data_IF_627288423064
#
_entry.id   IF_627288423064
#
_cell.length_a   1.000
_cell.length_b   1.000
_cell.length_c   1.000
_cell.angle_alpha   90.00
_cell.angle_beta   90.00
_cell.angle_gamma   90.00
#
_symmetry.space_group_name_H-M   'P 1'
#
loop_
_entity.id
_entity.type
_entity.pdbx_description
1 polymer ?
#
# COMPACT_ATOMS: atom_id res chain seq x y z
N UNK A 1 -35.19 -22.59 -61.89
CA UNK A 1 -35.24 -21.20 -60.00
C UNK A 1 -35.06 -21.93 -59.31
N UNK A 2 -34.45 -22.52 -58.43
CA UNK A 2 -33.71 -22.40 -56.89
C UNK A 2 -33.25 -21.34 -56.20
N UNK A 3 -34.25 -20.90 -55.23
CA UNK A 3 -33.98 -19.76 -54.59
C UNK A 3 -32.99 -20.46 -53.38
N UNK A 4 -31.73 -20.15 -53.35
CA UNK A 4 -31.32 -20.80 -51.69
C UNK A 4 -31.13 -19.44 -50.82
N UNK A 5 -31.83 -19.74 -49.92
CA UNK A 5 -32.02 -18.95 -48.54
C UNK A 5 -30.97 -19.28 -47.45
N UNK A 6 -29.86 -18.17 -47.21
CA UNK A 6 -28.70 -18.64 -46.63
C UNK A 6 -29.35 -17.93 -45.33
N UNK A 7 -29.01 -18.66 -44.46
CA UNK A 7 -29.81 -18.49 -42.84
C UNK A 7 -28.12 -18.16 -42.09
N UNK A 8 -28.23 -17.13 -41.58
CA UNK A 8 -26.98 -16.13 -40.68
C UNK A 8 -27.39 -16.50 -39.70
N UNK A 9 -27.12 -17.54 -38.59
CA UNK A 9 -27.16 -17.40 -36.88
C UNK A 9 -26.00 -16.64 -36.55
N UNK A 10 -27.16 -15.63 -36.10
CA UNK A 10 -26.34 -14.94 -34.91
C UNK A 10 -26.34 -16.00 -33.37
N UNK A 11 -24.95 -15.84 -33.46
CA UNK A 11 -24.23 -16.62 -31.74
C UNK A 11 -24.29 -15.43 -30.99
N UNK A 12 -25.40 -15.15 -30.29
CA UNK A 12 -25.08 -14.00 -29.27
C UNK A 12 -23.95 -14.47 -28.14
N UNK A 13 -22.86 -13.88 -28.03
CA UNK A 13 -21.87 -14.44 -26.87
C UNK A 13 -22.31 -14.07 -25.38
N UNK A 14 -23.02 -14.77 -24.55
CA UNK A 14 -22.58 -14.30 -23.29
C UNK A 14 -21.40 -14.09 -22.50
N UNK A 15 -20.63 -13.08 -22.78
CA UNK A 15 -19.53 -12.17 -22.19
C UNK A 15 -19.89 -12.42 -20.40
N UNK A 16 -19.38 -13.68 -20.10
CA UNK A 16 -19.46 -13.68 -18.26
C UNK A 16 -18.53 -12.46 -17.71
N UNK A 17 -19.24 -11.53 -16.63
CA UNK A 17 -18.57 -10.41 -16.29
C UNK A 17 -17.61 -11.25 -14.89
N UNK A 18 -16.66 -11.26 -14.96
CA UNK A 18 -16.08 -12.02 -14.10
C UNK A 18 -15.86 -10.78 -12.99
N UNK A 19 -15.94 -10.67 -11.79
CA UNK A 19 -16.27 -9.96 -10.56
C UNK A 19 -14.21 -10.14 -10.45
N UNK A 20 -13.24 -9.20 -10.94
CA UNK A 20 -11.65 -9.45 -10.39
C UNK A 20 -11.78 -8.88 -9.01
N UNK A 21 -10.79 -9.65 -8.53
CA UNK A 21 -10.24 -9.27 -7.00
C UNK A 21 -8.82 -9.54 -6.79
N UNK A 22 -8.34 -8.59 -6.01
CA UNK A 22 -6.97 -8.65 -5.73
C UNK A 22 -6.37 -8.87 -4.01
N UNK A 23 -5.77 -9.38 -3.89
CA UNK A 23 -4.62 -9.70 -2.26
C UNK A 23 -4.20 -8.45 -1.98
N UNK A 24 -4.83 -7.52 -1.09
CA UNK A 24 -4.37 -6.68 -0.23
C UNK A 24 -3.64 -6.68 1.67
N UNK A 25 -2.87 -6.41 1.86
CA UNK A 25 -3.00 -6.29 3.30
C UNK A 25 -2.47 -4.48 3.38
N UNK A 26 -4.17 -4.26 4.24
CA UNK A 26 -4.69 -3.42 4.84
C UNK A 26 -3.92 -3.19 6.30
N UNK A 27 -3.24 -2.43 6.64
CA UNK A 27 -3.08 -1.98 8.30
C UNK A 27 -4.15 -1.87 9.20
N UNK A 28 -4.81 -2.27 10.57
CA UNK A 28 -5.28 -2.17 11.11
C UNK A 28 -6.75 -2.56 10.37
N UNK A 29 -6.91 -3.43 9.48
CA UNK A 29 -8.66 -4.17 8.62
C UNK A 29 -7.95 -5.82 9.22
N UNK A 30 -9.46 -6.09 9.55
CA UNK A 30 -10.04 -7.29 9.56
C UNK A 30 -10.51 -7.50 7.90
N UNK A 31 -11.12 -9.06 7.40
CA UNK A 31 -11.07 -9.35 6.50
C UNK A 31 -12.98 -8.96 6.20
N UNK A 32 -13.25 -7.89 5.51
CA UNK A 32 -14.19 -6.93 5.62
C UNK A 32 -14.73 -6.74 3.94
N UNK A 33 -15.93 -6.62 3.25
CA UNK A 33 -15.91 -6.22 2.14
C UNK A 33 -15.62 -4.81 1.62
N UNK A 34 -14.75 -4.69 1.07
CA UNK A 34 -13.73 -3.69 0.41
C UNK A 34 -13.63 -3.88 -1.59
N UNK A 35 -13.95 -2.45 -1.84
CA UNK A 35 -13.57 -2.14 -3.16
C UNK A 35 -11.95 -1.04 -3.18
N UNK A 36 -11.51 -2.01 -4.17
CA UNK A 36 -10.23 -1.00 -4.44
C UNK A 36 -10.27 -0.42 -5.86
N UNK A 37 -9.81 0.35 -6.09
CA UNK A 37 -9.57 1.42 -7.27
C UNK A 37 -8.28 1.54 -7.60
N UNK A 38 -7.18 1.32 -8.37
CA UNK A 38 -6.14 1.21 -9.02
C UNK A 38 -5.63 3.01 -9.30
N UNK A 39 -5.47 3.48 -8.50
CA UNK A 39 -5.02 5.35 -9.02
C UNK A 39 -3.65 5.31 -9.80
N UNK A 40 -2.92 4.08 -9.00
CA UNK A 40 -1.80 4.03 -10.11
C UNK A 40 -0.43 3.16 -9.92
N UNK A 41 0.90 3.29 -10.34
CA UNK A 41 1.85 2.75 -10.08
C UNK A 41 3.01 3.29 -9.78
N UNK A 42 3.70 3.36 -9.20
CA UNK A 42 5.34 4.15 -9.43
C UNK A 42 6.21 3.54 -9.92
N UNK A 43 6.91 4.04 -10.11
CA UNK A 43 8.84 3.47 -10.86
C UNK A 43 9.06 2.20 -10.47
N UNK A 44 8.65 2.75 -8.98
CA UNK A 44 9.57 1.32 -7.72
C UNK A 44 8.63 0.33 -7.90
N UNK A 45 7.55 0.12 -8.50
CA UNK A 45 6.15 -1.10 -8.30
C UNK A 45 5.45 -1.18 -6.66
N UNK A 46 5.12 0.07 -6.42
CA UNK A 46 4.34 0.85 -5.38
C UNK A 46 2.90 0.61 -5.80
N UNK A 47 1.72 0.61 -5.94
CA UNK A 47 0.70 0.52 -6.08
C UNK A 47 -0.17 1.38 -5.24
N UNK A 48 -0.84 2.21 -6.07
CA UNK A 48 -1.24 3.37 -4.87
C UNK A 48 -3.32 3.09 -5.35
N UNK A 49 -3.65 2.85 -4.53
CA UNK A 49 -4.92 2.14 -4.39
C UNK A 49 -5.91 3.35 -3.52
N UNK A 50 -7.43 3.65 -4.37
CA UNK A 50 -8.23 4.40 -3.38
C UNK A 50 -9.29 3.21 -2.94
N UNK A 51 -9.27 3.15 -1.75
CA UNK A 51 -10.29 1.89 -0.96
C UNK A 51 -11.35 2.66 -0.78
N UNK A 52 -12.20 2.41 -1.13
CA UNK A 52 -13.97 2.19 -0.99
C UNK A 52 -14.22 1.59 0.05
N UNK A 53 -15.35 1.19 0.94
CA UNK A 53 -16.33 0.39 1.61
C UNK A 53 -16.98 -0.27 0.72
N UNK A 54 -17.04 -1.96 0.44
CA UNK A 54 -18.09 -2.74 -0.08
C UNK A 54 -19.24 -1.88 0.29
N UNK A 55 -19.92 -2.75 -0.82
CA UNK A 55 -21.59 -3.29 -0.27
C UNK A 55 -21.72 -4.13 0.77
N UNK A 56 -21.51 -3.48 2.07
CA UNK A 56 -22.46 -4.30 2.87
C UNK A 56 -23.75 -4.49 2.98
N UNK A 57 -24.33 -5.50 3.12
CA UNK A 57 -25.80 -5.50 2.97
C UNK A 57 -26.37 -4.96 4.39
N UNK A 58 -25.89 -4.86 5.18
CA UNK A 58 -26.29 -4.62 6.62
C UNK A 58 -25.56 -3.33 7.52
N UNK A 59 -26.03 -2.25 7.43
CA UNK A 59 -25.40 -1.10 7.76
C UNK A 59 -24.68 -1.22 9.31
N UNK A 60 -24.92 -2.56 9.74
CA UNK A 60 -24.18 -2.70 11.34
C UNK A 60 -23.13 -3.79 11.16
N UNK A 61 -22.34 -3.84 9.71
CA UNK A 61 -21.14 -4.22 9.92
C UNK A 61 -20.19 -3.33 9.09
N UNK A 62 -19.63 -2.21 9.88
CA UNK A 62 -17.89 -2.24 9.22
C UNK A 62 -18.05 -1.72 7.88
N UNK A 63 -18.31 -0.54 7.79
CA UNK A 63 -17.82 0.54 6.53
C UNK A 63 -17.15 1.70 6.99
N UNK A 64 -15.80 2.00 6.42
CA UNK A 64 -15.30 3.49 6.91
C UNK A 64 -16.07 4.55 6.70
N UNK A 65 -16.08 5.25 6.70
CA UNK A 65 -16.18 6.98 7.01
C UNK A 65 -15.06 7.95 6.49
N UNK A 66 -15.03 8.47 5.05
CA UNK A 66 -14.31 8.80 4.46
C UNK A 66 -13.22 8.16 3.42
N UNK A 67 -11.79 9.28 2.87
CA UNK A 67 -11.20 8.29 2.10
C UNK A 67 -10.10 7.55 2.81
N UNK A 68 -9.90 6.61 2.13
CA UNK A 68 -8.74 5.51 2.69
C UNK A 68 -8.15 5.67 1.56
N UNK A 69 -6.51 6.15 1.45
CA UNK A 69 -5.64 5.69 0.06
C UNK A 69 -4.69 4.98 1.05
N UNK A 70 -4.69 3.93 0.01
CA UNK A 70 -3.43 2.77 0.08
C UNK A 70 -1.92 2.67 -0.64
N UNK A 71 -1.01 3.06 -0.23
CA UNK A 71 0.57 2.53 -1.05
C UNK A 71 0.83 1.49 -1.03
N UNK A 72 1.10 0.38 -1.64
CA UNK A 72 1.82 -1.09 -1.17
C UNK A 72 2.54 -1.54 -2.15
N UNK A 73 3.56 -2.17 -1.36
CA UNK A 73 4.51 -2.56 -2.06
C UNK A 73 4.89 -3.42 -1.78
N UNK A 74 6.32 -4.55 -2.16
CA UNK A 74 7.03 -5.84 -1.36
C UNK A 74 7.88 -5.58 0.16
N UNK A 75 7.90 -4.26 0.11
CA UNK A 75 8.87 -3.65 1.54
C UNK A 75 7.83 -3.24 2.10
N UNK A 76 6.52 -2.49 2.38
CA UNK A 76 5.56 -2.36 2.80
C UNK A 76 4.61 -1.66 2.53
N UNK A 77 3.22 -0.92 3.82
CA UNK A 77 1.94 -0.07 3.14
C UNK A 77 2.10 0.93 3.95
N UNK A 78 1.55 1.95 2.89
CA UNK A 78 1.30 3.32 3.50
C UNK A 78 -0.15 3.88 3.48
N UNK A 79 -0.43 3.52 4.71
CA UNK A 79 -2.21 4.12 4.49
C UNK A 79 -2.37 5.43 4.89
N UNK A 80 -3.41 5.98 4.44
CA UNK A 80 -3.75 7.86 4.63
C UNK A 80 -5.04 7.21 4.83
N UNK A 81 -5.66 8.10 5.88
CA UNK A 81 -7.39 8.04 6.39
C UNK A 81 -7.70 9.74 6.32
N UNK A 82 -8.52 10.10 5.97
CA UNK A 82 -8.94 11.33 5.73
C UNK A 82 -10.21 11.57 6.56
N UNK A 83 -10.69 11.68 7.42
CA UNK A 83 -12.62 11.82 7.59
C UNK A 83 -12.58 13.87 8.05
N UNK A 84 -13.25 14.28 6.74
CA UNK A 84 -13.31 16.16 6.59
C UNK A 84 -14.16 16.26 7.57
N UNK A 85 -15.76 15.47 7.95
CA UNK A 85 -16.70 15.37 9.04
C UNK A 85 -16.42 15.36 10.36
N UNK A 86 -15.13 15.01 10.63
CA UNK A 86 -14.25 14.76 12.15
C UNK A 86 -13.27 15.80 11.79
N UNK A 87 -12.58 16.65 10.83
CA UNK A 87 -11.33 16.91 10.79
C UNK A 87 -10.43 16.02 11.23
N UNK A 88 -10.42 14.94 10.80
CA UNK A 88 -9.54 13.71 11.67
C UNK A 88 -9.11 13.66 10.29
N UNK A 89 -6.82 13.25 10.41
CA UNK A 89 -6.16 13.07 9.60
C UNK A 89 -4.80 11.49 10.20
N UNK A 90 -5.44 10.24 9.54
CA UNK A 90 -4.01 9.42 9.96
C UNK A 90 -3.63 9.13 9.40
N UNK A 91 -2.06 8.86 9.46
CA UNK A 91 -1.25 8.26 8.39
C UNK A 91 -0.49 6.96 9.55
N UNK A 92 -0.33 5.78 9.20
CA UNK A 92 0.08 4.21 8.60
C UNK A 92 1.18 3.93 8.35
N UNK A 93 1.89 3.86 8.67
CA UNK A 93 3.35 3.61 7.24
C UNK A 93 3.90 2.26 7.98
N UNK A 94 3.95 1.12 7.41
CA UNK A 94 4.36 -0.60 7.75
C UNK A 94 5.31 -0.49 7.09
N UNK A 95 6.84 -1.21 7.53
CA UNK A 95 7.67 -2.16 6.98
C UNK A 95 7.58 -3.41 6.94
N UNK A 96 7.86 -3.96 6.20
CA UNK A 96 7.48 -5.62 5.83
C UNK A 96 8.68 -6.51 6.60
N UNK A 97 8.84 -7.41 7.35
CA UNK A 97 10.03 -8.11 7.26
C UNK A 97 9.47 -9.74 7.98
N UNK A 98 10.17 -10.52 7.25
CA UNK A 98 10.19 -11.85 7.73
C UNK A 98 8.43 -12.12 8.24
N UNK A 99 7.48 -11.74 7.35
CA UNK A 99 5.96 -12.33 7.29
C UNK A 99 5.66 -11.29 8.13
N UNK A 100 6.00 -10.70 9.26
CA UNK A 100 5.34 -9.84 9.97
C UNK A 100 5.80 -7.89 9.15
N UNK A 101 4.59 -7.34 9.34
CA UNK A 101 4.67 -5.81 9.56
C UNK A 101 4.69 -4.97 10.37
N UNK A 102 5.85 -3.89 10.51
CA UNK A 102 5.84 -3.29 11.86
C UNK A 102 5.52 -1.88 11.52
N UNK A 103 4.18 -1.62 11.96
CA UNK A 103 3.31 -0.06 11.54
C UNK A 103 3.49 0.74 12.85
N UNK A 104 3.88 1.67 12.27
CA UNK A 104 3.98 3.08 13.16
C UNK A 104 2.98 4.59 12.65
N UNK A 105 2.09 4.78 13.74
CA UNK A 105 1.52 6.44 12.84
C UNK A 105 1.20 7.03 14.10
N UNK A 106 0.75 8.21 14.08
CA UNK A 106 0.18 9.48 14.56
C UNK A 106 -1.19 9.86 14.59
N UNK A 107 -1.47 10.11 15.88
CA UNK A 107 -2.96 10.71 15.97
C UNK A 107 -2.54 12.14 15.59
N UNK A 108 -3.85 12.75 15.58
CA UNK A 108 -3.99 14.00 15.24
C UNK A 108 -3.39 15.32 16.59
N UNK A 109 -3.13 14.60 17.73
CA UNK A 109 -1.67 15.14 18.66
C UNK A 109 -0.49 15.14 18.54
N UNK A 110 -0.40 14.34 17.50
CA UNK A 110 1.25 14.31 16.98
C UNK A 110 1.85 12.79 17.98
N UNK A 111 1.06 12.10 18.89
CA UNK A 111 1.33 11.03 19.61
C UNK A 111 1.72 9.80 18.50
N UNK A 112 2.64 9.21 18.36
CA UNK A 112 3.21 8.03 17.58
C UNK A 112 3.22 6.44 18.65
N UNK A 113 2.21 5.52 17.92
CA UNK A 113 2.26 4.48 18.18
C UNK A 113 3.04 3.22 17.32
N UNK A 114 3.08 2.48 17.77
CA UNK A 114 4.08 1.13 16.90
C UNK A 114 3.25 0.26 16.93
N UNK A 115 2.60 -1.05 16.45
CA UNK A 115 2.61 -1.95 16.30
C UNK A 115 3.41 -2.91 15.44
N UNK A 116 2.98 -4.08 15.90
CA UNK A 116 3.44 -5.21 15.09
C UNK A 116 2.48 -6.35 15.13
N UNK A 117 2.08 -7.04 13.42
CA UNK A 117 1.53 -7.44 13.10
C UNK A 117 1.63 -8.43 12.38
N UNK A 118 1.48 -9.55 11.89
CA UNK A 118 1.25 -10.98 11.39
C UNK A 118 0.55 -10.14 9.66
N UNK A 119 1.53 -10.27 8.37
CA UNK A 119 1.10 -9.75 7.43
C UNK A 119 -0.37 -10.79 6.95
N UNK A 120 -1.03 -10.31 6.84
CA UNK A 120 -2.69 -11.08 6.49
C UNK A 120 -3.49 -9.77 5.42
N UNK A 121 -2.88 -10.90 4.12
CA UNK A 121 -3.75 -10.60 2.83
C UNK A 121 -4.98 -10.98 3.29
N UNK A 122 -6.05 -9.84 2.41
CA UNK A 122 -7.74 -10.25 1.99
C UNK A 122 -7.98 -10.38 0.66
N UNK A 123 -8.84 -10.46 0.47
CA UNK A 123 -9.57 -10.34 -0.75
C UNK A 123 -10.55 -9.55 -0.66
N UNK A 124 -10.00 -8.18 -2.06
CA UNK A 124 -10.62 -6.87 -2.47
C UNK A 124 -11.60 -7.05 -3.47
N UNK A 125 -12.29 -6.71 -3.50
CA UNK A 125 -13.18 -6.63 -5.17
C UNK A 125 -12.29 -5.75 -6.19
N UNK A 126 -12.28 -5.75 -6.95
CA UNK A 126 -11.30 -4.71 -7.95
C UNK A 126 -12.63 -3.50 -8.69
N UNK A 127 -12.30 -2.18 -7.96
CA UNK A 127 -13.67 -1.62 -8.98
C UNK A 127 -13.45 -1.32 -10.32
N UNK A 128 -14.16 -0.64 -11.25
CA UNK A 128 -14.26 -1.00 -12.59
C UNK A 128 -13.35 0.61 -13.00
N UNK A 129 -12.74 1.36 -12.13
CA UNK A 129 -11.68 1.97 -12.91
C UNK A 129 -10.23 1.84 -13.68
N UNK A 130 -10.21 1.98 -14.73
CA UNK A 130 -9.59 1.56 -15.75
C UNK A 130 -8.51 2.14 -15.70
N UNK A 131 -7.32 1.65 -15.34
CA UNK A 131 -5.98 2.23 -15.08
C UNK A 131 -5.54 3.08 -15.72
N UNK A 132 -5.26 4.35 -16.25
CA UNK A 132 -4.48 5.20 -17.33
C UNK A 132 -3.08 4.84 -17.76
N UNK A 133 -3.00 3.84 -18.53
CA UNK A 133 -1.83 3.31 -18.25
C UNK A 133 -0.33 4.38 -18.71
N UNK A 134 0.43 4.25 -17.86
CA UNK A 134 1.45 5.19 -17.67
C UNK A 134 2.01 5.35 -19.13
N UNK A 135 2.26 6.14 -20.25
CA UNK A 135 2.82 5.91 -21.20
C UNK A 135 3.49 6.94 -21.34
N UNK A 136 5.28 5.92 -21.09
CA UNK A 136 6.67 5.86 -21.32
C UNK A 136 6.45 7.05 -22.11
N UNK A 137 6.73 8.71 -22.21
CA UNK A 137 7.27 9.54 -22.50
C UNK A 137 8.61 9.66 -22.83
N UNK A 138 9.47 8.54 -23.66
CA UNK A 138 10.77 9.14 -23.83
C UNK A 138 11.55 10.24 -24.63
N UNK A 139 11.63 11.10 -23.43
CA UNK A 139 12.31 12.39 -24.23
C UNK A 139 13.50 12.35 -24.09
N UNK A 140 14.39 12.03 -25.25
CA UNK A 140 15.69 11.74 -25.67
C UNK A 140 16.13 13.70 -25.58
N UNK A 141 16.53 14.58 -24.50
CA UNK A 141 17.28 15.61 -24.81
C UNK A 141 18.89 15.46 -24.97
N UNK A 142 19.28 16.61 -25.96
CA UNK A 142 20.87 15.89 -26.17
C UNK A 142 22.10 16.78 -25.53
N UNK A 143 22.89 15.98 -25.39
CA UNK A 143 24.28 16.65 -25.30
C UNK A 143 24.37 18.47 -25.15
N UNK A 144 24.43 19.05 -24.14
CA UNK A 144 25.26 20.64 -24.37
C UNK A 144 26.52 19.87 -23.79
N UNK A 145 27.73 20.16 -24.43
CA UNK A 145 28.96 20.39 -23.71
C UNK A 145 29.43 21.77 -23.16
N UNK A 146 29.52 22.36 -21.57
CA UNK A 146 30.10 22.82 -20.98
C UNK A 146 31.26 22.66 -20.27
N UNK A 147 32.41 23.64 -21.04
CA UNK A 147 33.47 24.01 -20.31
C UNK A 147 33.58 24.94 -19.34
N UNK A 148 34.11 24.88 -18.60
CA UNK A 148 34.69 25.77 -17.54
C UNK A 148 35.10 25.38 -16.35
N UNK A 149 36.72 25.92 -16.82
CA UNK A 149 37.76 25.35 -15.62
C UNK A 149 37.61 26.27 -14.54
N UNK A 150 38.11 25.92 -13.26
CA UNK A 150 38.45 26.50 -12.49
C UNK A 150 39.29 25.54 -11.20
N UNK A 151 40.11 26.21 -10.54
CA UNK A 151 41.52 25.87 -9.91
C UNK A 151 40.97 25.99 -8.48
N UNK A 152 41.52 25.02 -7.83
CA UNK A 152 41.34 25.26 -6.41
C UNK A 152 41.97 23.54 -5.38
N UNK A 153 43.22 23.88 -5.18
CA UNK A 153 43.93 22.86 -4.35
C UNK A 153 43.65 23.27 -2.56
N UNK A 154 43.07 21.87 -2.03
CA UNK A 154 44.03 21.80 -0.54
C UNK A 154 43.12 20.56 -0.56
N UNK A 155 44.36 19.86 -0.36
CA UNK A 155 44.39 18.76 1.14
C UNK A 155 44.86 18.73 2.60
N UNK A 156 44.62 18.62 3.51
CA UNK A 156 45.27 17.35 3.65
C UNK A 156 44.29 16.04 4.44
N UNK A 157 45.14 14.89 4.45
CA UNK A 157 44.81 13.93 5.25
C UNK A 157 44.83 13.83 6.62
N UNK A 158 44.06 13.02 7.19
CA UNK A 158 44.07 12.75 8.41
C UNK A 158 43.55 10.75 8.68
N UNK A 159 44.54 10.29 8.80
CA UNK A 159 44.19 8.75 9.18
C UNK A 159 43.47 8.33 10.31
N UNK A 160 42.66 7.58 10.94
CA UNK A 160 42.13 6.79 12.12
C UNK A 160 41.90 5.49 12.01
N UNK A 161 42.92 4.38 12.15
CA UNK A 161 42.34 3.07 12.12
C UNK A 161 42.18 2.53 13.13
N UNK A 162 41.42 1.31 13.38
CA UNK A 162 41.08 0.36 14.17
C UNK A 162 40.42 0.70 15.37
N UNK A 163 39.84 -0.24 15.55
CA UNK A 163 39.53 -1.60 16.75
C UNK A 163 37.92 -1.54 17.62
N UNK A 164 37.62 -2.44 17.08
CA UNK A 164 36.72 -3.95 18.12
C UNK A 164 35.77 -3.17 19.14
N UNK A 165 34.58 -3.81 19.30
CA UNK A 165 34.14 -4.61 20.08
C UNK A 165 33.03 -5.27 19.88
N UNK A 166 33.01 -6.58 20.02
CA UNK A 166 31.92 -7.76 19.97
C UNK A 166 31.28 -7.67 21.45
N UNK A 167 29.79 -7.27 21.37
CA UNK A 167 28.72 -7.19 22.61
C UNK A 167 28.35 -8.22 22.20
N UNK A 168 28.27 -9.74 22.47
CA UNK A 168 27.36 -10.72 22.67
C UNK A 168 26.17 -10.05 23.72
N UNK A 169 25.07 -9.83 23.06
CA UNK A 169 24.09 -9.76 24.60
C UNK A 169 23.71 -10.31 23.89
N UNK A 170 23.36 -11.66 25.40
CA UNK A 170 22.45 -12.57 25.68
C UNK A 170 20.81 -11.70 25.97
N UNK A 171 19.88 -12.67 25.11
CA UNK A 171 18.71 -12.34 25.14
C UNK A 171 17.50 -13.45 25.44
N UNK A 172 17.53 -13.02 27.38
CA UNK A 172 17.29 -14.01 28.26
C UNK A 172 16.09 -14.40 27.68
N UNK A 173 15.31 -15.43 27.19
CA UNK A 173 13.98 -16.36 27.34
C UNK A 173 12.65 -15.92 28.82
N UNK A 174 12.10 -15.07 28.55
CA UNK A 174 10.98 -14.55 29.79
C UNK A 174 10.10 -14.93 28.60
N UNK A 175 9.01 -15.92 29.34
CA UNK A 175 8.12 -16.79 29.25
C UNK A 175 6.99 -15.45 30.40
N UNK A 176 6.25 -14.45 29.86
CA UNK A 176 5.23 -13.05 30.28
C UNK A 176 3.92 -14.36 29.61
N UNK A 177 3.57 -15.25 30.67
CA UNK A 177 2.41 -15.85 30.76
C UNK A 177 1.10 -14.21 31.10
N UNK A 178 0.04 -13.95 30.34
CA UNK A 178 -1.01 -13.32 30.51
C UNK A 178 -0.97 -11.89 31.06
N UNK A 179 -1.69 -11.18 30.12
CA UNK A 179 -2.63 -9.92 30.41
C UNK A 179 -3.21 -10.40 29.40
N UNK A 180 -4.90 -10.67 30.38
CA UNK A 180 -6.55 -10.79 29.51
C UNK A 180 -6.63 -9.54 29.65
N UNK A 181 -7.51 -9.04 28.48
CA UNK A 181 -8.74 -7.81 28.16
C UNK A 181 -8.26 -6.38 29.21
N UNK A 182 -8.47 -6.05 28.49
CA UNK A 182 -9.42 -4.53 28.53
C UNK A 182 -9.61 -3.70 27.72
N UNK A 183 -10.38 -3.91 26.01
CA UNK A 183 -10.78 -3.40 25.06
C UNK A 183 -12.17 -2.39 25.78
N UNK A 184 -11.56 -0.99 26.23
CA UNK A 184 -12.45 -0.67 26.28
C UNK A 184 -12.98 0.54 24.53
N UNK A 185 -14.54 -0.27 24.40
CA UNK A 185 -14.84 0.53 23.14
C UNK A 185 -15.76 2.18 23.97
N UNK A 186 -15.11 2.59 23.25
CA UNK A 186 -15.73 4.18 23.09
C UNK A 186 -16.69 4.86 21.57
N UNK A 187 -18.17 4.84 21.82
CA UNK A 187 -18.95 5.42 20.85
C UNK A 187 -18.25 6.68 20.99
#
# INVERSE_FOLDING_TARGET
>A
MRRSIILIGFAAGLQSIVAQSTSLYIPGFDDQPISADIVGVDSSGHTTWDLQPGSVTDDSEGGFVGTVTLVEGADGAHLTYADASLSLTLGYDCTFSSGQAICSGADNDGVTFTETETISSFAVALGTATVAGASATGTSSGSSQVSGSESGSAAPTQSGSSNSSLRRVATTSGSLLGVVGLVLFFF
#
